data_IF_801734541535
#
_entry.id   IF_801734541535
#
_cell.length_a   1.000
_cell.length_b   1.000
_cell.length_c   1.000
_cell.angle_alpha   90.00
_cell.angle_beta   90.00
_cell.angle_gamma   90.00
#
_symmetry.space_group_name_H-M   'P 1'
#
loop_
_entity.id
_entity.type
_entity.pdbx_description
1 polymer ?
#
# COMPACT_ATOMS: atom_id res chain seq x y z
N UNK A 1 -18.10 47.33 -95.49
CA UNK A 1 -16.71 46.03 -94.82
C UNK A 1 -16.94 47.01 -93.69
N UNK A 2 -16.89 46.17 -92.39
CA UNK A 2 -15.98 46.41 -91.23
C UNK A 2 -15.40 45.15 -90.48
N UNK A 3 -14.42 45.10 -90.43
CA UNK A 3 -13.79 44.50 -89.57
C UNK A 3 -14.14 44.43 -88.02
N UNK A 4 -14.39 43.52 -87.62
CA UNK A 4 -14.65 43.61 -85.94
C UNK A 4 -13.16 42.92 -85.85
N UNK A 5 -12.34 43.22 -84.61
CA UNK A 5 -11.53 42.53 -84.16
C UNK A 5 -12.38 41.53 -82.71
N UNK A 6 -11.69 40.70 -82.30
CA UNK A 6 -12.23 40.11 -81.11
C UNK A 6 -11.09 40.51 -79.84
N UNK A 7 -11.34 41.16 -78.47
CA UNK A 7 -10.60 41.55 -77.62
C UNK A 7 -10.12 40.02 -76.24
N UNK A 8 -8.90 39.46 -76.94
CA UNK A 8 -8.94 38.33 -75.99
C UNK A 8 -9.02 38.69 -74.07
N UNK A 9 -9.67 38.59 -73.77
CA UNK A 9 -9.28 38.74 -71.96
C UNK A 9 -8.76 37.98 -71.21
N UNK A 10 -7.07 38.00 -70.56
CA UNK A 10 -6.63 37.58 -70.23
C UNK A 10 -7.08 37.13 -68.55
N UNK A 11 -7.82 35.94 -68.20
CA UNK A 11 -7.84 35.76 -67.02
C UNK A 11 -6.60 35.26 -66.21
N UNK A 12 -6.53 36.20 -65.33
CA UNK A 12 -5.32 35.94 -63.97
C UNK A 12 -6.51 34.79 -62.77
N UNK A 13 -5.91 33.90 -62.95
CA UNK A 13 -6.19 32.94 -61.71
C UNK A 13 -5.12 32.64 -60.48
N UNK A 14 -5.64 33.88 -59.74
CA UNK A 14 -4.91 33.84 -58.37
C UNK A 14 -5.17 32.69 -57.75
N UNK A 15 -4.39 31.68 -57.31
CA UNK A 15 -4.29 30.50 -56.58
C UNK A 15 -4.09 31.30 -55.11
N UNK A 16 -5.21 31.07 -54.45
CA UNK A 16 -4.68 31.40 -52.81
C UNK A 16 -4.87 29.89 -52.00
N UNK A 17 -3.28 29.99 -52.11
CA UNK A 17 -2.58 28.86 -51.19
C UNK A 17 -3.57 28.75 -50.29
N UNK A 18 -4.76 28.21 -49.56
CA UNK A 18 -5.01 27.87 -48.08
C UNK A 18 -4.69 27.20 -47.80
N UNK A 19 -3.46 27.88 -46.54
CA UNK A 19 -2.93 26.79 -45.74
C UNK A 19 -4.02 26.52 -44.56
N UNK A 20 -4.25 25.36 -45.14
CA UNK A 20 -4.93 24.56 -43.50
C UNK A 20 -4.03 24.73 -42.61
N UNK A 21 -4.41 24.45 -41.03
CA UNK A 21 -3.83 24.74 -39.92
C UNK A 21 -3.53 22.82 -40.09
N UNK A 22 -2.06 22.54 -39.64
CA UNK A 22 -2.20 21.52 -39.06
C UNK A 22 -2.80 21.49 -38.11
N UNK A 23 -3.98 20.58 -38.25
CA UNK A 23 -4.36 20.40 -36.39
C UNK A 23 -2.99 19.57 -36.04
N UNK A 24 -2.19 20.44 -35.31
CA UNK A 24 -1.22 19.65 -34.02
C UNK A 24 -2.67 18.78 -33.44
N UNK A 25 -2.14 17.45 -33.47
CA UNK A 25 -2.86 16.29 -32.47
C UNK A 25 -2.09 17.01 -30.94
N UNK A 26 -3.07 16.94 -30.47
CA UNK A 26 -2.67 17.22 -28.46
C UNK A 26 -1.82 16.23 -28.36
N UNK A 27 -0.69 16.68 -27.95
CA UNK A 27 0.65 15.55 -27.59
C UNK A 27 0.16 14.82 -26.69
N UNK A 28 0.10 13.44 -26.85
CA UNK A 28 -0.63 12.84 -25.54
C UNK A 28 0.49 12.85 -24.71
N UNK A 29 0.54 13.56 -23.68
CA UNK A 29 0.85 13.59 -22.57
C UNK A 29 1.70 12.37 -22.32
N UNK A 30 3.08 12.51 -22.14
CA UNK A 30 4.13 11.23 -21.83
C UNK A 30 3.56 10.13 -20.66
N UNK A 31 2.80 10.77 -19.64
CA UNK A 31 2.22 9.97 -18.88
C UNK A 31 1.34 11.03 -18.11
N UNK A 32 0.36 9.76 -17.46
CA UNK A 32 -0.70 10.28 -17.21
C UNK A 32 -1.20 10.51 -15.71
N UNK A 33 -0.59 9.05 -15.12
CA UNK A 33 -0.84 8.54 -13.59
C UNK A 33 0.35 7.97 -13.44
N UNK A 34 0.14 8.04 -11.88
CA UNK A 34 0.87 7.00 -10.91
C UNK A 34 1.40 5.75 -11.48
N UNK A 35 0.23 4.99 -12.11
CA UNK A 35 0.69 3.68 -12.43
C UNK A 35 1.80 3.69 -13.92
N UNK A 36 2.09 5.18 -14.47
CA UNK A 36 2.65 4.88 -15.45
C UNK A 36 4.76 4.50 -14.68
N UNK A 37 5.02 4.66 -13.47
CA UNK A 37 5.88 4.84 -12.40
C UNK A 37 5.73 3.43 -11.96
N UNK A 38 6.31 2.39 -11.97
CA UNK A 38 6.10 1.35 -11.05
C UNK A 38 7.51 1.03 -10.85
N UNK A 39 8.03 0.76 -9.51
CA UNK A 39 9.09 0.58 -8.90
C UNK A 39 10.26 1.33 -9.05
N UNK A 40 9.55 2.88 -9.44
CA UNK A 40 10.84 3.82 -9.76
C UNK A 40 12.26 3.80 -7.96
N UNK A 41 11.48 3.20 -7.19
CA UNK A 41 12.11 2.55 -5.74
C UNK A 41 12.07 0.74 -5.79
N UNK A 42 13.20 0.60 -5.69
CA UNK A 42 13.13 -1.20 -4.70
C UNK A 42 13.23 -0.81 -3.22
N UNK A 43 11.31 -1.17 -2.97
CA UNK A 43 11.30 -1.09 -1.48
C UNK A 43 10.96 -2.63 -1.36
N UNK A 44 11.83 -3.42 -1.08
CA UNK A 44 11.46 -4.90 -1.26
C UNK A 44 12.26 -5.35 0.13
N UNK A 45 11.95 -5.71 1.07
CA UNK A 45 12.90 -5.79 2.38
C UNK A 45 12.00 -7.16 3.12
N UNK A 46 12.47 -8.22 3.93
CA UNK A 46 12.28 -8.66 4.71
C UNK A 46 13.08 -8.59 5.98
N UNK A 47 12.78 -7.81 7.13
CA UNK A 47 14.04 -8.08 8.35
C UNK A 47 13.45 -9.62 9.24
N UNK A 48 14.68 -9.84 9.44
CA UNK A 48 14.69 -10.92 10.16
C UNK A 48 15.52 -10.50 11.72
N UNK A 49 15.39 -9.58 11.77
CA UNK A 49 15.87 -8.86 13.35
C UNK A 49 15.50 -7.20 13.32
N UNK A 50 15.00 -6.67 14.61
CA UNK A 50 14.37 -5.43 14.74
C UNK A 50 15.41 -4.59 14.69
N UNK A 51 16.98 -4.93 14.20
CA UNK A 51 18.37 -3.78 14.16
C UNK A 51 18.48 -3.81 12.57
N UNK A 52 17.86 -5.16 11.72
CA UNK A 52 18.16 -4.81 10.19
C UNK A 52 18.08 -3.74 9.84
N UNK A 53 19.23 -3.75 9.04
CA UNK A 53 19.67 -1.93 8.71
C UNK A 53 19.67 -1.90 6.80
N UNK A 54 19.11 -2.59 5.62
CA UNK A 54 18.71 -2.31 4.77
C UNK A 54 17.84 -1.71 4.92
N UNK A 55 17.51 -0.56 4.32
CA UNK A 55 16.13 0.38 4.57
C UNK A 55 15.70 1.05 3.68
N UNK A 56 15.25 -0.08 2.48
CA UNK A 56 14.39 0.62 0.96
C UNK A 56 13.16 0.35 1.38
N UNK A 57 12.42 1.38 2.01
CA UNK A 57 11.11 2.00 2.57
C UNK A 57 10.31 2.45 1.77
N UNK A 58 8.92 2.41 2.02
CA UNK A 58 8.37 3.35 1.40
C UNK A 58 7.73 4.25 2.55
N UNK A 59 7.65 5.71 2.25
CA UNK A 59 6.69 6.48 3.68
C UNK A 59 6.76 7.28 3.02
N UNK A 60 5.02 8.11 3.42
CA UNK A 60 4.69 9.03 2.73
C UNK A 60 3.85 9.95 3.77
N UNK A 61 3.57 11.52 3.61
CA UNK A 61 2.91 12.62 4.12
C UNK A 61 3.57 12.78 5.73
N UNK A 62 5.35 12.91 5.26
CA UNK A 62 6.21 12.86 6.80
C UNK A 62 5.80 12.05 7.66
N UNK A 63 5.56 10.83 7.08
CA UNK A 63 5.52 9.81 8.34
C UNK A 63 6.81 9.34 8.60
N UNK A 64 7.03 8.87 10.11
CA UNK A 64 7.96 8.74 10.77
C UNK A 64 8.91 6.87 10.44
N UNK A 65 7.27 6.06 10.28
CA UNK A 65 7.22 4.76 9.99
C UNK A 65 6.99 4.50 8.15
N UNK A 66 7.78 3.47 8.05
CA UNK A 66 7.95 2.74 6.71
C UNK A 66 7.44 1.26 6.39
N UNK A 67 7.25 1.01 5.16
CA UNK A 67 6.66 -0.35 4.54
C UNK A 67 7.67 -0.31 3.62
N UNK A 68 7.91 -2.24 3.43
CA UNK A 68 8.26 -2.62 1.64
C UNK A 68 7.17 -3.46 1.72
N UNK A 69 7.48 -4.03 0.53
CA UNK A 69 7.17 -5.56 -0.52
C UNK A 69 7.62 -6.53 0.19
N UNK A 70 7.23 -7.81 0.08
CA UNK A 70 7.64 -8.40 0.82
C UNK A 70 9.03 -9.15 -1.14
N UNK A 71 10.10 -9.48 -0.36
CA UNK A 71 10.89 -10.15 -1.28
C UNK A 71 10.45 -11.84 -2.46
N UNK A 72 10.73 -11.29 -3.64
CA UNK A 72 10.53 -12.67 -4.00
C UNK A 72 10.63 -14.03 -3.70
N UNK A 73 11.82 -14.42 -2.91
CA UNK A 73 11.98 -15.63 -1.82
C UNK A 73 11.72 -15.48 -1.14
N UNK A 74 10.96 -14.45 0.15
CA UNK A 74 10.57 -14.87 0.94
C UNK A 74 8.73 -14.97 0.80
N UNK A 75 8.38 -16.52 0.37
CA UNK A 75 6.89 -16.60 0.39
C UNK A 75 6.19 -16.34 1.32
N UNK A 76 6.80 -16.27 2.87
CA UNK A 76 6.24 -16.69 4.02
C UNK A 76 5.18 -15.52 4.16
N UNK A 77 5.42 -14.36 2.89
CA UNK A 77 4.42 -13.16 3.45
C UNK A 77 3.99 -12.20 2.00
N UNK A 78 4.00 -13.41 1.37
CA UNK A 78 2.88 -13.05 -0.17
C UNK A 78 1.55 -12.33 0.59
N UNK A 79 1.07 -11.42 0.13
CA UNK A 79 0.27 -10.68 0.43
C UNK A 79 -0.57 -9.54 1.77
N UNK A 80 0.95 -9.71 2.61
CA UNK A 80 1.75 -8.87 3.44
C UNK A 80 2.28 -7.43 3.06
N UNK A 81 1.84 -6.27 3.46
CA UNK A 81 3.37 -5.52 3.53
C UNK A 81 4.30 -5.58 5.18
N UNK A 82 5.63 -5.49 4.53
CA UNK A 82 6.59 -6.06 5.48
C UNK A 82 6.88 -4.71 6.72
N UNK A 83 6.36 -4.75 7.91
CA UNK A 83 7.03 -3.71 8.81
C UNK A 83 6.23 -3.47 9.53
N UNK A 84 5.93 -2.39 9.94
CA UNK A 84 5.63 -1.22 9.69
C UNK A 84 7.71 -1.27 10.49
N UNK A 85 8.87 -0.17 10.11
CA UNK A 85 9.56 -0.07 10.41
C UNK A 85 10.01 1.35 11.13
N UNK A 86 9.90 2.05 12.12
CA UNK A 86 10.14 3.27 12.81
C UNK A 86 11.82 4.08 12.52
N UNK A 87 11.41 5.47 12.35
CA UNK A 87 12.80 5.83 12.31
C UNK A 87 13.46 6.58 13.44
N UNK A 88 12.24 6.57 14.24
CA UNK A 88 12.56 6.75 16.20
C UNK A 88 12.97 5.24 16.30
N UNK A 89 14.00 5.09 16.91
CA UNK A 89 14.53 3.90 17.61
C UNK A 89 15.13 3.53 16.34
N UNK A 90 15.05 3.50 15.09
CA UNK A 90 15.66 2.80 13.89
C UNK A 90 15.81 1.72 13.97
N UNK A 91 14.28 1.49 13.97
CA UNK A 91 14.18 -0.54 14.17
C UNK A 91 12.50 -0.72 13.72
N UNK A 92 12.71 -2.17 13.24
CA UNK A 92 11.67 -2.52 12.61
C UNK A 92 11.09 -3.17 13.73
N UNK A 93 9.43 -2.67 13.86
CA UNK A 93 8.83 -2.98 15.09
C UNK A 93 7.75 -4.58 14.38
N UNK A 94 7.78 -4.74 13.62
CA UNK A 94 7.38 -6.35 12.98
C UNK A 94 7.76 -6.63 11.91
N UNK A 95 7.81 -8.28 11.14
CA UNK A 95 8.08 -8.68 9.67
C UNK A 95 6.67 -7.87 9.15
N UNK A 96 5.76 -8.22 9.91
CA UNK A 96 3.97 -7.92 9.33
C UNK A 96 3.18 -8.06 10.41
N UNK A 97 2.35 -6.83 10.59
CA UNK A 97 0.77 -6.90 11.81
C UNK A 97 -0.33 -7.15 10.93
N UNK A 98 -0.33 -8.08 9.39
CA UNK A 98 -0.84 -8.27 9.22
C UNK A 98 -0.78 -9.39 7.79
N UNK A 99 -0.75 -10.33 7.85
CA UNK A 99 -0.24 -11.85 6.87
C UNK A 99 -1.66 -12.15 6.42
N UNK A 100 -1.80 -12.21 5.36
CA UNK A 100 -3.32 -12.60 5.22
C UNK A 100 -3.20 -14.60 4.83
N UNK A 101 -4.12 -14.99 5.64
CA UNK A 101 -4.65 -16.53 4.96
C UNK A 101 -5.82 -16.56 4.11
N UNK A 102 -5.86 -16.82 3.31
CA UNK A 102 -7.19 -16.64 2.44
C UNK A 102 -7.28 -18.67 1.95
N UNK A 103 -8.61 -18.92 2.36
CA UNK A 103 -9.01 -20.37 2.02
C UNK A 103 -10.14 -20.26 0.99
N UNK A 104 -10.52 -20.98 0.15
CA UNK A 104 -11.59 -21.22 -1.24
C UNK A 104 -12.09 -22.02 -1.22
N UNK A 105 -13.48 -22.36 -0.93
CA UNK A 105 -14.09 -23.95 -1.14
C UNK A 105 -13.36 -24.75 -0.02
N UNK A 106 -12.64 -24.59 1.20
CA UNK A 106 -11.87 -25.31 1.73
C UNK A 106 -10.34 -25.27 2.32
N UNK A 107 -10.08 -24.59 0.42
CA UNK A 107 -8.45 -25.19 0.26
C UNK A 107 -7.55 -24.02 0.49
N UNK A 108 -6.78 -23.71 0.97
CA UNK A 108 -5.83 -23.09 1.16
C UNK A 108 -5.50 -22.37 -0.18
N UNK A 109 -5.73 -20.42 -0.16
CA UNK A 109 -5.49 -20.26 -1.87
C UNK A 109 -3.71 -20.26 -1.72
N UNK A 110 -3.30 -20.76 -2.60
CA UNK A 110 -1.45 -20.51 -3.01
C UNK A 110 -1.16 -18.97 -3.75
N UNK A 111 -0.99 -18.09 -2.35
CA UNK A 111 -0.76 -16.32 -2.63
C UNK A 111 0.29 -16.45 -3.65
N UNK A 112 1.94 -17.07 -3.25
CA UNK A 112 2.87 -16.93 -3.90
C UNK A 112 2.72 -17.75 -5.63
N UNK A 113 1.80 -18.89 -5.50
CA UNK A 113 1.75 -19.24 -6.76
C UNK A 113 1.26 -18.20 -7.88
N UNK A 114 0.16 -17.82 -7.09
CA UNK A 114 -0.77 -16.77 -7.92
C UNK A 114 -0.37 -15.29 -7.92
N UNK A 115 0.45 -15.15 -7.44
CA UNK A 115 1.67 -13.97 -7.56
C UNK A 115 1.35 -13.22 -9.04
N UNK A 116 1.06 -12.30 -9.21
CA UNK A 116 0.83 -11.79 -10.33
C UNK A 116 2.23 -10.44 -10.67
N UNK A 117 2.41 -9.20 -9.36
CA UNK A 117 2.69 -8.45 -9.23
C UNK A 117 3.18 -8.01 -8.09
N UNK A 118 4.20 -7.76 -7.60
CA UNK A 118 3.98 -6.89 -6.31
C UNK A 118 5.13 -5.27 -6.54
N UNK A 119 4.64 -4.51 -6.43
CA UNK A 119 5.30 -3.23 -7.08
C UNK A 119 4.64 -1.94 -6.49
N UNK A 120 5.92 -0.91 -5.85
CA UNK A 120 6.06 0.19 -5.72
C UNK A 120 5.12 1.03 -6.86
N UNK A 121 4.26 2.48 -6.15
CA UNK A 121 3.77 2.84 -7.55
C UNK A 121 4.00 4.67 -6.53
N UNK A 122 4.70 5.37 -7.13
CA UNK A 122 4.38 6.67 -6.06
C UNK A 122 3.27 6.99 -5.20
N UNK A 123 3.26 6.87 -4.42
CA UNK A 123 2.09 6.95 -2.75
C UNK A 123 1.93 5.86 -2.69
N UNK A 124 2.03 4.68 -3.30
CA UNK A 124 0.93 3.63 -2.57
C UNK A 124 2.35 1.87 -3.10
N UNK A 125 2.28 1.25 -2.22
CA UNK A 125 2.39 -0.26 -2.47
C UNK A 125 1.26 -1.19 -2.91
N UNK A 126 1.72 -1.53 -4.08
CA UNK A 126 0.31 -2.85 -4.93
C UNK A 126 1.14 -4.51 -4.53
N UNK A 127 -0.27 -5.21 -4.24
CA UNK A 127 0.63 -6.63 -4.60
C UNK A 127 -0.94 -7.04 -4.89
N UNK A 128 -0.87 -8.00 -6.54
CA UNK A 128 -1.98 -8.46 -7.18
C UNK A 128 -1.43 -9.92 -7.96
N UNK A 129 -2.66 -10.48 -7.03
CA UNK A 129 -2.68 -12.23 -7.09
C UNK A 129 -4.06 -12.65 -8.06
N UNK A 130 -3.93 -13.69 -8.58
CA UNK A 130 -4.81 -13.87 -10.17
C UNK A 130 -4.56 -15.26 -10.46
N UNK A 131 -5.99 -16.09 -10.01
CA UNK A 131 -5.63 -17.53 -10.96
C UNK A 131 -7.48 -17.57 -11.52
N UNK A 132 -7.39 -18.29 -12.28
CA UNK A 132 -8.93 -18.72 -13.44
C UNK A 132 -10.30 -18.71 -12.41
N UNK A 133 -10.15 -18.62 -11.06
CA UNK A 133 -10.81 -18.60 -10.50
C UNK A 133 -11.23 -17.12 -9.28
N UNK A 134 -10.32 -16.64 -9.28
CA UNK A 134 -10.18 -15.70 -8.02
C UNK A 134 -8.99 -14.34 -8.47
N UNK A 135 -9.42 -13.50 -7.64
CA UNK A 135 -8.63 -12.12 -8.05
C UNK A 135 -8.45 -11.72 -6.65
N UNK A 136 -7.84 -11.28 -6.31
CA UNK A 136 -6.68 -10.77 -4.98
C UNK A 136 -5.82 -9.74 -4.95
N UNK A 137 -6.36 -8.63 -4.92
CA UNK A 137 -5.44 -7.56 -4.65
C UNK A 137 -5.30 -6.78 -3.23
N UNK A 138 -4.18 -5.87 -2.90
CA UNK A 138 -3.98 -5.53 -1.73
C UNK A 138 -3.58 -4.27 -2.04
N UNK A 139 -3.31 -3.55 -1.56
CA UNK A 139 -2.74 -1.60 -1.64
C UNK A 139 -2.67 -1.57 -0.13
N UNK A 140 -1.41 -0.83 -0.02
CA UNK A 140 -1.28 0.18 1.31
C UNK A 140 -0.32 1.91 0.55
N UNK A 141 -1.29 2.81 1.58
CA UNK A 141 -1.19 4.40 1.32
C UNK A 141 -1.37 4.75 2.19
N UNK A 142 -0.61 6.10 3.24
CA UNK A 142 -0.78 6.51 4.22
C UNK A 142 -2.14 7.76 3.74
N UNK A 143 -2.67 7.51 5.43
CA UNK A 143 -3.60 8.38 5.58
C UNK A 143 -3.36 9.99 6.28
N UNK A 144 -2.39 9.27 6.77
CA UNK A 144 -2.07 11.08 7.62
C UNK A 144 -0.52 10.35 8.00
N UNK A 145 0.48 10.86 8.63
CA UNK A 145 1.94 10.75 9.12
C UNK A 145 1.88 9.81 10.34
N UNK A 146 0.77 9.48 10.59
CA UNK A 146 0.87 8.19 11.54
C UNK A 146 0.61 7.02 10.95
N UNK A 147 -0.77 7.36 10.22
CA UNK A 147 -1.25 5.74 9.89
C UNK A 147 -1.66 5.97 8.46
N UNK A 148 -0.99 4.30 8.15
CA UNK A 148 -1.25 3.84 6.94
C UNK A 148 -2.44 3.05 7.00
N UNK A 149 -3.17 3.15 5.52
CA UNK A 149 -4.04 2.41 4.90
C UNK A 149 -3.88 1.00 4.62
N UNK A 150 -4.40 0.42 4.78
CA UNK A 150 -4.23 -1.46 3.89
C UNK A 150 -5.98 -1.42 3.25
N UNK A 151 -6.38 -1.78 2.03
CA UNK A 151 -7.23 -2.31 1.42
C UNK A 151 -7.08 -3.49 0.45
N UNK A 152 -7.55 -4.92 0.73
CA UNK A 152 -7.72 -5.98 0.19
C UNK A 152 -8.67 -6.48 -0.88
N UNK A 153 -8.91 -6.35 -1.62
CA UNK A 153 -9.97 -6.69 -2.31
C UNK A 153 -10.13 -8.46 -3.21
N UNK A 154 -11.08 -9.57 -3.00
CA UNK A 154 -11.53 -10.35 -3.34
C UNK A 154 -12.10 -10.33 -4.07
N UNK A 155 -11.99 -10.25 -5.62
CA UNK A 155 -12.70 -11.09 -6.73
C UNK A 155 -12.88 -12.46 -7.19
N UNK A 156 -14.58 -13.19 -7.14
CA UNK A 156 -14.89 -14.12 -7.67
C UNK A 156 -15.11 -13.91 -9.17
N UNK A 157 -13.99 -14.68 -10.30
CA UNK A 157 -13.83 -14.50 -11.05
C UNK A 157 -14.53 -15.44 -12.16
N UNK A 158 -15.36 -16.95 -11.36
CA UNK A 158 -15.69 -18.06 -12.00
C UNK A 158 -17.31 -17.82 -11.58
N UNK A 159 -17.60 -18.92 -12.60
CA UNK A 159 -19.27 -18.70 -12.94
C UNK A 159 -19.91 -19.14 -11.88
N UNK A 160 -19.86 -20.09 -10.75
CA UNK A 160 -19.97 -19.64 -9.85
C UNK A 160 -20.08 -19.67 -8.39
N UNK A 161 -20.70 -19.66 -7.27
CA UNK A 161 -20.32 -19.08 -5.88
C UNK A 161 -19.07 -19.74 -5.60
N UNK A 162 -18.61 -18.85 -4.70
CA UNK A 162 -17.14 -19.56 -4.02
C UNK A 162 -17.20 -19.75 -2.72
N UNK A 163 -17.05 -20.42 -2.17
CA UNK A 163 -16.71 -20.14 -0.12
C UNK A 163 -15.73 -19.89 0.45
N UNK A 164 -15.73 -18.40 0.71
CA UNK A 164 -14.37 -17.47 1.06
C UNK A 164 -13.93 -17.51 2.58
N UNK A 165 -12.93 -17.62 2.96
CA UNK A 165 -12.20 -17.13 4.29
C UNK A 165 -11.47 -16.61 4.17
N UNK A 166 -11.28 -15.12 5.03
CA UNK A 166 -9.81 -14.26 5.14
C UNK A 166 -9.72 -14.30 6.38
N UNK A 167 -9.01 -14.71 6.93
CA UNK A 167 -7.93 -14.59 8.44
C UNK A 167 -7.06 -13.87 7.89
N UNK A 168 -6.51 -12.87 9.12
CA UNK A 168 -5.22 -12.18 9.28
C UNK A 168 -4.48 -12.69 10.72
N UNK A 169 -2.99 -12.49 10.66
CA UNK A 169 -2.25 -12.69 11.77
C UNK A 169 -1.10 -11.92 11.85
N UNK A 170 -0.50 -11.30 12.68
CA UNK A 170 0.99 -10.94 12.73
C UNK A 170 1.19 -10.57 14.58
N UNK A 171 2.50 -9.98 14.53
CA UNK A 171 3.17 -9.75 16.05
C UNK A 171 4.57 -9.10 15.58
N UNK A 172 4.44 -8.54 16.97
CA UNK A 172 6.02 -7.63 16.83
C UNK A 172 7.51 -8.38 17.40
N UNK A 173 8.51 -7.79 17.17
CA UNK A 173 9.59 -8.52 17.45
C UNK A 173 9.68 -8.88 19.03
N UNK A 174 9.43 -8.18 19.69
CA UNK A 174 10.26 -7.55 20.65
C UNK A 174 8.74 -8.42 22.23
N UNK A 175 9.36 -9.69 22.82
CA UNK A 175 8.55 -10.34 23.64
C UNK A 175 8.10 -9.71 24.60
N UNK A 176 8.70 -7.92 24.98
CA UNK A 176 7.98 -7.73 26.44
C UNK A 176 7.48 -6.17 25.65
N UNK A 177 6.89 -6.59 24.80
CA UNK A 177 5.71 -6.31 24.37
C UNK A 177 4.42 -6.19 25.10
N UNK A 178 2.96 -5.32 25.24
CA UNK A 178 2.07 -5.59 25.86
C UNK A 178 1.39 -5.21 24.96
N UNK A 179 0.16 -6.46 25.22
CA UNK A 179 -0.71 -6.20 23.92
C UNK A 179 -2.28 -5.98 24.29
N UNK A 180 -2.88 -4.69 24.13
CA UNK A 180 -4.71 -5.06 24.75
C UNK A 180 -5.34 -4.40 23.57
N UNK A 181 -6.35 -5.45 23.40
CA UNK A 181 -7.50 -4.88 22.73
C UNK A 181 -8.15 -3.82 22.75
N UNK A 182 -8.50 -2.93 21.62
CA UNK A 182 -9.04 -1.68 21.23
C UNK A 182 -10.50 -2.19 20.21
N UNK A 183 -11.37 -2.38 20.65
CA UNK A 183 -12.34 -2.83 19.35
C UNK A 183 -12.31 -3.76 18.58
N UNK A 184 -12.54 -3.44 17.14
CA UNK A 184 -11.88 -4.17 16.49
C UNK A 184 -10.29 -4.08 16.57
N UNK A 185 -9.53 -3.58 17.30
CA UNK A 185 -8.36 -4.24 16.75
C UNK A 185 -6.89 -4.52 18.16
N UNK A 186 -5.44 -4.37 17.86
CA UNK A 186 -4.85 -4.42 18.91
C UNK A 186 -4.00 -3.31 19.06
N UNK A 187 -3.49 -3.10 20.26
CA UNK A 187 -2.91 -1.88 20.35
C UNK A 187 -1.76 -2.84 20.75
N UNK A 188 -0.28 -2.17 20.73
CA UNK A 188 0.89 -2.68 21.11
C UNK A 188 1.37 -1.59 21.44
N UNK A 189 2.13 -1.67 22.86
CA UNK A 189 2.86 -1.07 23.39
C UNK A 189 4.43 -1.57 23.25
N UNK A 190 5.21 -1.05 22.42
CA UNK A 190 6.85 -1.64 22.21
C UNK A 190 7.71 -0.72 22.37
N UNK A 191 8.54 -1.64 23.43
CA UNK A 191 9.48 -0.98 24.49
C UNK A 191 11.11 -0.83 23.16
N UNK A 192 11.40 -0.10 23.09
CA UNK A 192 13.12 0.70 22.84
C UNK A 192 14.25 0.28 23.73
N UNK A 193 14.94 -0.80 23.98
CA UNK A 193 15.91 -1.01 24.72
C UNK A 193 17.16 -0.24 24.07
N UNK A 194 18.41 0.42 24.56
CA UNK A 194 19.51 1.08 24.39
C UNK A 194 20.50 0.08 23.82
N UNK A 195 21.22 0.21 22.34
CA UNK A 195 21.82 -0.04 21.93
C UNK A 195 23.38 0.87 21.63
N UNK A 196 24.51 -0.55 21.89
CA UNK A 196 25.76 -0.71 22.00
C UNK A 196 26.25 -1.27 21.14
N UNK A 197 27.56 -0.85 20.32
CA UNK A 197 28.16 -1.38 19.77
C UNK A 197 29.41 -2.36 20.51
N UNK A 198 29.61 -3.74 19.78
CA UNK A 198 29.68 -4.94 20.61
C UNK A 198 31.58 -4.69 19.87
N UNK A 199 31.82 -5.96 20.13
CA UNK A 199 33.98 -5.80 19.99
C UNK A 199 33.77 -6.18 18.71
N UNK A 200 33.05 -7.04 17.78
CA UNK A 200 32.67 -7.34 16.55
C UNK A 200 32.22 -6.68 15.56
N UNK A 201 31.37 -5.40 16.23
CA UNK A 201 30.72 -4.73 15.31
C UNK A 201 29.57 -4.75 15.29
N UNK A 202 28.98 -6.02 15.81
CA UNK A 202 27.84 -6.40 16.39
C UNK A 202 26.64 -5.28 17.38
N UNK A 203 25.58 -5.05 16.76
CA UNK A 203 24.65 -4.01 17.69
C UNK A 203 24.17 -5.21 18.93
N UNK A 204 24.59 -4.73 20.35
CA UNK A 204 23.88 -5.26 21.26
C UNK A 204 23.01 -4.82 21.85
N UNK A 205 21.89 -5.07 21.93
CA UNK A 205 20.50 -4.48 22.43
C UNK A 205 20.80 -4.76 24.38
N UNK A 206 20.38 -3.75 24.77
CA UNK A 206 20.87 -3.13 26.28
C UNK A 206 19.42 -4.10 27.46
N UNK A 207 18.60 -5.24 26.53
CA UNK A 207 17.25 -5.49 27.21
C UNK A 207 17.39 -5.71 29.10
N UNK A 208 18.51 -5.78 29.70
CA UNK A 208 18.63 -5.81 31.00
C UNK A 208 18.51 -4.20 31.20
N UNK A 209 18.61 -3.30 30.81
CA UNK A 209 18.26 -2.09 31.32
C UNK A 209 16.77 -1.56 31.22
N UNK A 210 16.24 -0.54 31.55
CA UNK A 210 14.79 -0.11 31.60
C UNK A 210 14.65 0.46 29.93
N UNK A 211 14.00 0.34 29.43
CA UNK A 211 13.25 1.10 27.91
C UNK A 211 14.18 2.23 27.50
N UNK A 212 14.63 2.78 26.99
CA UNK A 212 15.17 4.35 26.61
C UNK A 212 13.89 5.10 26.11
N UNK A 213 12.75 4.30 25.45
CA UNK A 213 11.58 4.55 24.99
C UNK A 213 10.54 3.71 24.48
N UNK A 214 9.75 4.14 24.24
CA UNK A 214 8.70 3.64 23.63
C UNK A 214 7.76 3.89 22.29
N UNK A 215 6.98 3.10 20.89
CA UNK A 215 6.40 3.16 20.38
C UNK A 215 4.73 2.53 20.26
N UNK A 216 3.40 3.23 20.63
CA UNK A 216 2.45 2.35 20.61
C UNK A 216 2.00 2.11 18.95
N UNK A 217 2.13 1.04 18.66
CA UNK A 217 1.80 0.53 17.62
C UNK A 217 0.09 -0.08 17.33
N UNK A 218 -0.89 0.82 16.35
CA UNK A 218 -2.32 0.18 16.77
C UNK A 218 -2.89 -0.22 15.29
N UNK A 219 -3.19 -1.86 15.33
CA UNK A 219 -3.77 -2.50 14.44
C UNK A 219 -5.26 -2.19 14.27
N UNK A 220 -6.20 -1.24 13.22
CA UNK A 220 -7.54 -1.66 13.48
C UNK A 220 -7.96 -2.41 12.11
N UNK A 221 -9.28 -3.23 12.42
CA UNK A 221 -9.63 -3.90 11.24
C UNK A 221 -11.02 -3.20 11.34
N UNK A 222 -11.39 -2.93 10.02
CA UNK A 222 -12.50 -2.18 10.02
C UNK A 222 -13.74 -2.82 9.47
N UNK A 223 -13.50 -3.98 8.81
CA UNK A 223 -14.37 -5.10 8.22
C UNK A 223 -14.36 -6.43 9.10
N UNK A 224 -13.19 -6.37 10.38
CA UNK A 224 -13.26 -7.69 10.55
C UNK A 224 -14.67 -8.13 11.33
N UNK A 225 -15.00 -9.56 11.15
CA UNK A 225 -16.21 -10.47 12.63
C UNK A 225 -15.60 -10.35 14.01
N UNK A 226 -14.04 -10.97 13.63
CA UNK A 226 -13.45 -11.02 14.85
C UNK A 226 -11.78 -10.46 14.93
N UNK A 227 -11.52 -10.10 16.46
CA UNK A 227 -10.18 -9.78 16.55
C UNK A 227 -9.89 -10.01 18.54
N UNK A 228 -8.49 -10.85 17.79
CA UNK A 228 -8.24 -11.64 19.20
C UNK A 228 -6.53 -11.26 19.37
N UNK A 229 -5.68 -11.24 20.55
CA UNK A 229 -4.62 -10.92 21.46
C UNK A 229 -4.31 -12.82 21.24
N UNK A 230 -2.73 -12.95 20.81
CA UNK A 230 -2.42 -14.24 21.21
C UNK A 230 -1.11 -13.67 22.06
N UNK A 231 -0.93 -13.99 23.27
CA UNK A 231 0.00 -13.58 23.99
C UNK A 231 -0.03 -11.71 24.20
N UNK A 232 1.51 -11.10 24.18
CA UNK A 232 1.58 -10.02 24.18
C UNK A 232 2.25 -9.50 23.04
N UNK A 233 2.41 -10.46 22.32
CA UNK A 233 3.03 -9.97 21.13
C UNK A 233 2.78 -10.13 19.70
N UNK A 234 1.33 -10.70 19.79
CA UNK A 234 0.96 -11.16 18.59
C UNK A 234 -0.46 -10.86 18.68
N UNK A 235 -1.24 -11.06 16.99
CA UNK A 235 -2.85 -11.15 16.97
C UNK A 235 -3.06 -12.43 16.18
N UNK A 236 -4.53 -12.28 15.89
CA UNK A 236 -4.84 -13.15 14.83
C UNK A 236 -6.82 -12.71 14.69
N UNK A 237 -7.28 -12.56 13.67
CA UNK A 237 -7.92 -11.94 13.51
C UNK A 237 -9.14 -12.62 12.23
N UNK A 238 -10.36 -12.82 12.35
CA UNK A 238 -11.09 -13.54 11.82
C UNK A 238 -11.80 -12.72 10.92
N UNK A 239 -11.47 -12.16 9.50
CA UNK A 239 -11.76 -10.83 8.61
C UNK A 239 -13.10 -11.38 8.61
N UNK A 240 -13.39 -12.58 7.90
CA UNK A 240 -14.56 -13.79 7.09
C UNK A 240 -14.72 -14.77 7.30
N UNK A 241 -15.25 -15.93 7.94
CA UNK A 241 -15.62 -16.64 7.85
C UNK A 241 -16.52 -18.18 6.92
N UNK A 242 -16.79 -18.30 6.12
CA UNK A 242 -17.74 -19.35 5.70
C UNK A 242 -18.59 -18.22 4.55
N UNK A 243 -17.80 -17.02 3.71
CA UNK A 243 -18.35 -15.91 3.52
C UNK A 243 -18.70 -16.51 1.96
N UNK A 244 -19.94 -16.49 1.82
CA UNK A 244 -20.41 -17.01 0.18
C UNK A 244 -20.54 -15.74 -1.17
N UNK A 245 -19.33 -15.77 -1.89
CA UNK A 245 -18.93 -14.86 -2.32
C UNK A 245 -19.32 -15.06 -4.06
N UNK A 246 -20.54 -14.30 -4.30
CA UNK A 246 -21.02 -14.50 -5.68
C UNK A 246 -20.63 -14.18 -6.48
N UNK A 247 -20.59 -15.56 -8.19
CA UNK A 247 -19.82 -15.30 -9.28
C UNK A 247 -19.76 -13.40 -9.08
N UNK A 248 -18.45 -13.10 -9.99
CA UNK A 248 -18.67 -11.80 -10.33
C UNK A 248 -18.58 -10.41 -9.06
N UNK A 249 -18.72 -10.94 -7.99
CA UNK A 249 -18.48 -9.77 -6.74
C UNK A 249 -17.21 -10.05 -6.22
N UNK A 250 -17.34 -9.12 -5.52
CA UNK A 250 -16.15 -8.84 -4.87
C UNK A 250 -16.54 -8.18 -3.48
N UNK A 251 -15.40 -9.13 -2.45
CA UNK A 251 -15.22 -8.69 -0.80
C UNK A 251 -14.18 -7.68 -0.59
N UNK A 252 -14.36 -6.63 0.27
CA UNK A 252 -12.96 -5.94 0.84
C UNK A 252 -13.03 -5.83 1.91
N UNK A 253 -12.19 -6.23 2.22
CA UNK A 253 -11.03 -6.02 3.69
C UNK A 253 -10.56 -4.67 4.11
N UNK A 254 -10.65 -4.18 4.84
CA UNK A 254 -10.19 -2.38 5.22
C UNK A 254 -9.50 -2.47 6.51
N UNK A 255 -7.90 -2.21 6.83
CA UNK A 255 -7.60 -2.31 8.03
C UNK A 255 -6.57 -1.04 8.21
N UNK A 256 -6.23 -0.69 9.00
CA UNK A 256 -5.47 0.51 9.60
C UNK A 256 -3.98 0.28 10.32
N UNK A 257 -2.77 0.81 10.12
CA UNK A 257 -2.01 0.73 11.33
C UNK A 257 -1.25 1.96 11.48
N UNK A 258 -1.60 2.52 12.83
CA UNK A 258 -1.11 3.89 13.53
C UNK A 258 -0.04 3.84 14.33
N UNK A 259 1.21 4.27 14.47
CA UNK A 259 2.21 4.53 15.34
C UNK A 259 2.55 5.91 15.63
N UNK A 260 2.47 5.42 16.97
CA UNK A 260 2.14 7.09 18.06
C UNK A 260 3.81 6.80 18.74
N UNK A 261 3.93 7.82 19.15
CA UNK A 261 5.46 8.22 20.11
C UNK A 261 4.87 8.11 21.27
N UNK A 262 5.68 7.64 22.10
CA UNK A 262 5.62 8.73 23.47
C UNK A 262 5.17 9.33 23.73
N UNK A 263 4.05 9.76 24.68
CA UNK A 263 3.63 11.59 24.97
C UNK A 263 2.53 11.83 23.35
N UNK A 264 2.39 11.28 22.59
CA UNK A 264 1.52 11.30 21.37
C UNK A 264 0.31 10.84 22.15
N UNK A 265 -1.17 11.28 21.86
CA UNK A 265 -2.15 11.63 22.12
C UNK A 265 -2.60 9.84 21.23
N UNK A 266 -2.07 8.84 21.11
CA UNK A 266 -2.66 7.53 20.66
C UNK A 266 -4.36 7.60 20.18
N UNK A 267 -5.45 7.49 21.21
CA UNK A 267 -6.62 7.44 21.41
C UNK A 267 -7.10 8.76 20.75
N UNK A 268 -6.25 9.70 20.55
CA UNK A 268 -7.43 11.15 19.28
C UNK A 268 -6.82 10.44 18.17
N UNK A 269 -5.43 10.08 17.87
CA UNK A 269 -4.95 9.34 16.54
C UNK A 269 -6.21 7.94 15.92
N UNK A 270 -6.42 7.44 16.79
CA UNK A 270 -7.41 6.43 17.21
C UNK A 270 -8.90 6.60 16.98
N UNK A 271 -9.52 7.80 16.85
CA UNK A 271 -10.84 8.47 16.95
C UNK A 271 -10.84 9.04 15.30
N UNK A 272 -9.56 9.53 15.20
CA UNK A 272 -9.30 10.52 13.95
C UNK A 272 -9.44 9.52 12.98
N UNK A 273 -8.72 8.54 12.39
CA UNK A 273 -8.65 7.77 11.49
C UNK A 273 -10.03 6.63 11.64
N UNK A 274 -10.76 6.59 12.39
CA UNK A 274 -11.86 6.12 12.30
C UNK A 274 -13.22 6.61 11.46
N UNK A 275 -13.03 8.00 11.80
CA UNK A 275 -14.09 9.20 10.56
C UNK A 275 -13.40 9.37 8.96
N UNK A 276 -12.32 8.74 8.95
CA UNK A 276 -11.48 8.75 7.35
C UNK A 276 -12.16 8.18 6.69
N UNK A 277 -12.94 7.86 5.22
CA UNK A 277 -12.88 6.54 4.75
C UNK A 277 -12.34 6.22 3.50
N UNK A 278 -11.97 5.30 3.84
CA UNK A 278 -10.61 4.32 2.86
C UNK A 278 -11.15 4.81 1.17
N UNK A 279 -11.94 5.14 0.64
CA UNK A 279 -12.14 5.36 -0.72
C UNK A 279 -11.86 6.78 -1.10
N UNK A 280 -11.96 7.84 0.06
CA UNK A 280 -11.54 9.10 -0.14
C UNK A 280 -9.85 9.43 0.11
N UNK A 281 -9.61 8.43 1.54
CA UNK A 281 -8.18 8.71 1.19
C UNK A 281 -7.24 7.77 0.18
N UNK A 282 -8.05 6.77 -0.61
CA UNK A 282 -6.88 6.30 -2.07
C UNK A 282 -7.65 6.96 -3.01
N UNK A 283 -8.20 7.67 -3.14
CA UNK A 283 -8.24 8.74 -4.54
C UNK A 283 -7.77 9.84 -4.05
N UNK A 284 -7.57 10.53 -2.71
CA UNK A 284 -6.36 11.74 -2.37
C UNK A 284 -5.34 11.34 -3.07
N UNK A 285 -5.02 10.67 -2.48
CA UNK A 285 -3.37 10.35 -2.39
C UNK A 285 -2.87 9.97 -4.20
N UNK A 286 -3.83 9.52 -4.67
CA UNK A 286 -3.74 9.15 -6.15
C UNK A 286 -3.83 10.73 -6.70
N UNK A 287 -4.77 11.05 -6.16
CA UNK A 287 -4.62 12.79 -6.95
C UNK A 287 -3.28 13.65 -6.57
N UNK A 288 -3.14 13.25 -5.48
CA UNK A 288 -1.53 14.27 -5.11
C UNK A 288 -0.91 13.83 -5.38
N UNK A 289 -0.74 12.44 -5.62
CA UNK A 289 0.76 12.17 -6.73
C UNK A 289 0.70 12.18 -8.02
N UNK A 290 -0.78 12.23 -8.94
CA UNK A 290 -0.55 12.54 -10.06
C UNK A 290 -0.51 13.61 -10.68
N UNK A 291 -0.82 14.84 -9.67
CA UNK A 291 -0.46 16.11 -10.11
C UNK A 291 1.17 16.92 -9.46
N UNK A 292 1.10 16.23 -8.80
CA UNK A 292 3.31 16.58 -8.33
C UNK A 292 4.18 16.05 -9.22
N UNK A 293 3.81 14.84 -10.10
CA UNK A 293 4.09 14.29 -11.54
C UNK A 293 4.07 15.06 -12.72
N UNK A 294 3.26 15.56 -12.46
CA UNK A 294 2.49 16.09 -13.68
C UNK A 294 2.98 17.59 -13.73
N UNK A 295 3.10 18.53 -12.53
CA UNK A 295 4.00 19.44 -12.30
C UNK A 295 5.56 18.91 -12.67
N UNK A 296 6.44 18.20 -11.85
CA UNK A 296 7.93 17.56 -12.52
C UNK A 296 7.82 17.71 -14.04
N UNK A 297 6.79 16.39 -15.01
CA UNK A 297 6.94 16.48 -16.22
C UNK A 297 6.73 17.36 -16.93
N UNK A 298 6.29 18.86 -16.23
CA UNK A 298 5.76 19.40 -17.18
C UNK A 298 6.79 20.84 -17.11
N UNK A 299 7.65 20.69 -16.32
CA UNK A 299 8.40 22.00 -16.45
C UNK A 299 9.91 21.79 -16.87
#
# INVERSE_FOLDING_TARGET
MKHLFPIYGMCSILWLGACTPVATQPEKSLFTTQEDFPNLLNVKNVPEQPVDGDLNLFSDLGAWSGYALPVNQSRAFAGAFIGPMTMHGRGWIAQTLAQPTLVVNGEKYDLVRNMQTAKYLPGKLVQHFKDARLEFTTELCFATSRTAFVRSVITNLSDTPLNVSLTWSGGVFEENTTATKVDKGVRFHYPFYGRRWGTNRQIITLRNEPPVDEVTATVLFHTADEVMTVGNDSLQVVEKSDYLLQSGKSYTSEYSQTLTLKGEEADKEYVAIKSIPFDQCFAENAQRWNQGLQRILSA
#
